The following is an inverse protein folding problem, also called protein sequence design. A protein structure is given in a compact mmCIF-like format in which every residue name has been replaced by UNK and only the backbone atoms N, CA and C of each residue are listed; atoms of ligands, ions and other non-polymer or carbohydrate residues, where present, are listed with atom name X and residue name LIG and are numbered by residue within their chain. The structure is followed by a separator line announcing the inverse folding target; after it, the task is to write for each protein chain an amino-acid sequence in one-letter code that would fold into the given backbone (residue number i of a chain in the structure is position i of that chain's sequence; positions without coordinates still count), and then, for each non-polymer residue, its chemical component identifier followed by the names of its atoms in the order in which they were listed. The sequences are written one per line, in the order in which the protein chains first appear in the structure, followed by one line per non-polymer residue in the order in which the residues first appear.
data_IF_614250253545
#
_entry.id   IF_614250253545
#
_cell.length_a   1.000
_cell.length_b   1.000
_cell.length_c   1.000
_cell.angle_alpha   90.00
_cell.angle_beta   90.00
_cell.angle_gamma   90.00
#
_symmetry.space_group_name_H-M   'P 1'
#
loop_
_entity.id
_entity.type
_entity.pdbx_description
1 polymer ?
#
# COMPACT_ATOMS: atom_id res chain seq x y z
N UNK A 1 -12.53 13.16 -15.32
CA UNK A 1 -11.34 12.96 -14.00
C UNK A 1 -12.10 13.50 -13.10
N UNK A 2 -12.14 13.24 -11.78
CA UNK A 2 -12.31 13.68 -10.76
C UNK A 2 -11.56 13.91 -9.43
N UNK A 3 -10.72 15.23 -10.00
CA UNK A 3 -9.40 15.74 -9.15
C UNK A 3 -9.35 14.99 -8.05
N UNK A 4 -8.67 14.27 -7.54
CA UNK A 4 -7.91 13.76 -6.39
C UNK A 4 -7.43 14.73 -5.29
N UNK A 5 -8.15 15.77 -4.99
CA UNK A 5 -7.57 17.38 -4.14
C UNK A 5 -7.13 16.47 -2.83
N UNK A 6 -6.12 16.08 -2.19
CA UNK A 6 -6.14 16.46 -0.79
C UNK A 6 -5.97 17.57 -0.19
N UNK A 7 -6.24 17.68 0.52
CA UNK A 7 -6.56 18.50 1.91
C UNK A 7 -4.96 19.74 1.91
N UNK A 8 -5.15 21.04 2.08
CA UNK A 8 -4.08 21.79 2.08
C UNK A 8 -3.34 21.03 3.10
N UNK A 9 -3.55 20.81 4.48
CA UNK A 9 -3.13 20.52 5.88
C UNK A 9 -2.31 18.94 5.36
N UNK A 10 -2.79 17.90 4.44
CA UNK A 10 -2.06 16.86 4.17
C UNK A 10 -1.22 16.73 3.25
N UNK A 11 -1.35 18.17 2.05
CA UNK A 11 -0.62 18.68 1.18
C UNK A 11 0.75 19.54 2.32
N UNK A 12 1.09 20.19 2.87
CA UNK A 12 1.48 20.88 3.80
C UNK A 12 2.57 19.65 4.65
N UNK A 13 2.01 18.40 4.81
CA UNK A 13 2.59 17.38 6.14
C UNK A 13 3.60 17.03 5.03
N UNK A 14 3.21 16.28 3.86
CA UNK A 14 3.87 15.64 2.78
C UNK A 14 5.11 16.35 2.09
N UNK A 15 4.74 17.62 1.77
CA UNK A 15 6.03 18.70 1.26
C UNK A 15 7.15 19.20 2.92
N UNK A 16 6.46 18.79 3.78
CA UNK A 16 7.33 19.21 4.54
C UNK A 16 8.18 17.85 5.33
N UNK A 17 7.94 16.51 5.16
CA UNK A 17 8.37 14.65 5.71
C UNK A 17 9.19 14.99 4.18
N UNK A 18 9.13 15.47 3.13
CA UNK A 18 9.84 15.65 2.01
C UNK A 18 11.14 16.18 1.99
N UNK A 19 10.95 17.22 2.68
CA UNK A 19 12.16 18.25 2.78
C UNK A 19 13.13 17.57 3.82
N UNK A 20 12.56 17.13 5.13
CA UNK A 20 12.90 16.85 6.36
C UNK A 20 13.92 14.91 6.06
N UNK A 21 13.14 14.84 5.42
CA UNK A 21 14.00 13.33 5.18
C UNK A 21 13.87 13.24 3.43
N UNK A 22 14.40 13.20 2.65
CA UNK A 22 14.48 13.50 1.33
C UNK A 22 14.99 11.90 0.76
N UNK A 23 13.91 11.51 -0.29
CA UNK A 23 14.39 10.40 -0.78
C UNK A 23 14.91 10.50 -2.44
N UNK A 24 15.42 9.83 -2.92
CA UNK A 24 15.22 9.47 -4.19
C UNK A 24 14.39 8.67 -4.91
N UNK A 25 14.27 8.85 -6.22
CA UNK A 25 12.77 8.19 -6.89
C UNK A 25 13.79 7.55 -8.00
N UNK A 26 14.06 6.17 -8.95
CA UNK A 26 14.07 6.16 -9.82
C UNK A 26 12.77 5.12 -10.48
N UNK A 27 13.32 5.09 -11.90
CA UNK A 27 11.69 4.66 -12.78
C UNK A 27 10.37 5.47 -12.62
N UNK A 28 10.41 6.68 -12.16
CA UNK A 28 9.36 7.29 -12.79
C UNK A 28 8.72 7.43 -13.92
N UNK A 29 9.51 7.56 -15.10
CA UNK A 29 9.93 7.81 -16.66
C UNK A 29 8.54 6.47 -16.88
N UNK A 30 8.73 5.15 -16.55
CA UNK A 30 8.35 4.36 -16.74
C UNK A 30 6.66 4.48 -16.84
N UNK A 31 6.19 5.32 -15.92
CA UNK A 31 4.65 5.57 -15.73
C UNK A 31 3.66 6.31 -16.57
N UNK A 32 4.46 6.98 -17.60
CA UNK A 32 4.08 7.56 -18.59
C UNK A 32 3.23 6.70 -19.73
N UNK A 33 4.07 5.36 -19.82
CA UNK A 33 3.21 4.26 -20.48
C UNK A 33 1.95 4.17 -20.49
N UNK A 34 1.85 4.19 -19.06
CA UNK A 34 0.22 3.64 -18.19
C UNK A 34 -0.93 4.79 -18.39
N UNK A 35 -2.34 4.61 -19.08
CA UNK A 35 -3.25 5.52 -18.46
C UNK A 35 -3.50 5.37 -16.60
N UNK A 36 -3.95 6.57 -16.42
CA UNK A 36 -4.47 6.68 -14.95
C UNK A 36 -6.09 6.00 -15.09
N UNK A 37 -6.12 5.41 -13.75
CA UNK A 37 -6.77 4.58 -13.44
C UNK A 37 -6.86 3.06 -13.49
N UNK A 38 -5.62 2.45 -14.56
CA UNK A 38 -5.17 1.20 -14.58
C UNK A 38 -3.90 0.82 -14.08
N UNK A 39 -3.71 1.86 -13.26
CA UNK A 39 -1.97 1.39 -12.56
C UNK A 39 -2.74 0.47 -11.25
N UNK A 40 -2.17 -0.75 -10.55
CA UNK A 40 -2.09 -0.78 -9.35
C UNK A 40 -0.18 -1.10 -8.84
N UNK A 41 0.06 0.22 -7.98
CA UNK A 41 0.94 0.04 -7.57
C UNK A 41 0.94 -1.14 -6.26
N UNK A 42 2.36 -1.99 -6.70
CA UNK A 42 2.67 -2.92 -5.43
C UNK A 42 3.98 -2.80 -4.78
N UNK A 43 3.46 -2.24 -3.54
CA UNK A 43 5.02 -2.13 -2.57
C UNK A 43 5.53 -2.97 -1.57
N UNK A 44 6.11 -3.45 -1.03
CA UNK A 44 7.17 -3.48 0.22
C UNK A 44 6.07 -3.19 0.96
N UNK A 45 5.95 -3.90 2.42
CA UNK A 45 5.38 -3.20 3.60
C UNK A 45 7.04 -2.89 4.14
N UNK A 46 7.97 -3.56 4.51
CA UNK A 46 9.18 -3.18 5.64
C UNK A 46 8.72 -2.30 7.40
N UNK A 47 7.39 -2.95 7.23
CA UNK A 47 7.11 -2.63 8.84
C UNK A 47 6.61 -1.31 8.59
N UNK A 48 6.63 -0.29 8.68
CA UNK A 48 6.33 1.36 8.18
C UNK A 48 6.62 2.01 7.07
N UNK A 49 7.64 1.79 7.18
CA UNK A 49 8.73 2.53 5.92
C UNK A 49 8.32 2.60 4.70
N UNK A 50 7.96 1.30 4.05
CA UNK A 50 7.66 0.90 2.72
C UNK A 50 6.39 1.62 2.42
N UNK A 51 5.32 1.92 3.23
CA UNK A 51 3.58 2.93 3.33
C UNK A 51 4.12 4.01 3.28
N UNK A 52 5.01 4.47 4.17
CA UNK A 52 5.59 6.33 4.41
C UNK A 52 6.20 6.57 2.91
N UNK A 53 7.23 6.08 2.45
CA UNK A 53 8.18 6.21 1.80
C UNK A 53 7.56 6.39 0.08
N UNK A 54 6.53 5.06 -0.43
CA UNK A 54 5.23 5.18 -1.28
C UNK A 54 4.49 5.93 -1.61
N UNK A 55 3.83 6.57 -0.31
CA UNK A 55 3.00 7.94 0.44
C UNK A 55 3.66 8.84 0.09
N UNK A 56 4.95 9.18 0.53
CA UNK A 56 5.19 10.48 0.12
C UNK A 56 6.11 10.43 -1.22
N UNK A 57 6.92 9.46 -1.76
CA UNK A 57 7.61 9.96 -3.21
C UNK A 57 7.33 9.52 -4.02
N UNK A 58 5.89 8.60 -4.33
CA UNK A 58 5.34 7.98 -5.72
C UNK A 58 4.96 9.03 -6.51
N UNK A 59 5.42 9.53 -7.43
CA UNK A 59 5.06 10.81 -8.38
C UNK A 59 3.59 10.89 -9.26
N UNK A 60 2.92 10.23 -8.83
CA UNK A 60 1.58 10.46 -9.50
C UNK A 60 0.53 10.07 -8.27
N UNK A 61 -1.15 10.41 -9.01
CA UNK A 61 -1.73 10.63 -7.98
C UNK A 61 -2.45 8.83 -7.70
N UNK A 62 -2.98 8.42 -6.13
CA UNK A 62 -3.40 7.18 -6.53
C UNK A 62 -4.11 6.80 -4.77
N UNK A 63 -4.90 5.99 -4.45
CA UNK A 63 -5.66 5.67 -3.26
C UNK A 63 -5.22 4.48 -2.79
N UNK A 64 -4.46 4.68 -1.50
CA UNK A 64 -3.70 3.54 -0.83
C UNK A 64 -4.70 2.56 -0.17
N UNK A 65 -4.80 1.27 -0.29
CA UNK A 65 -5.47 0.35 0.33
C UNK A 65 -4.95 0.25 2.07
N UNK A 66 -5.63 0.64 3.14
CA UNK A 66 -5.42 0.63 4.61
C UNK A 66 -5.88 -0.35 5.31
N UNK A 67 -5.52 -0.91 5.61
CA UNK A 67 -6.23 -1.69 6.72
C UNK A 67 -7.81 -1.19 7.37
N UNK A 68 -8.87 -1.86 7.62
CA UNK A 68 -9.64 -0.85 8.01
C UNK A 68 -9.78 -0.28 9.35
N UNK A 69 -9.65 -1.23 10.57
CA UNK A 69 -8.79 -0.92 11.40
C UNK A 69 -8.09 0.04 12.09
N UNK A 70 -7.55 0.85 10.86
CA UNK A 70 -6.87 2.22 10.87
C UNK A 70 -7.33 2.95 10.79
N UNK A 71 -8.76 2.87 10.13
CA UNK A 71 -9.43 3.99 9.49
C UNK A 71 -10.24 4.19 10.51
N UNK A 72 -10.55 3.50 12.21
CA UNK A 72 -11.67 3.53 13.26
C UNK A 72 -11.06 3.85 14.28
N UNK A 73 -11.19 5.24 14.96
CA UNK A 73 -10.86 6.18 15.77
C UNK A 73 -10.39 5.22 17.31
N UNK A 74 -11.47 4.00 17.52
CA UNK A 74 -11.18 3.08 18.53
C UNK A 74 -10.62 1.98 18.67
N UNK A 75 -10.40 1.40 17.48
CA UNK A 75 -9.70 -0.14 17.13
C UNK A 75 -8.25 0.49 16.50
N UNK A 76 -7.76 1.64 15.84
CA UNK A 76 -6.03 2.17 15.63
C UNK A 76 -5.35 2.30 16.68
N UNK A 77 -5.89 2.22 18.25
CA UNK A 77 -5.35 2.45 19.45
C UNK A 77 -4.78 1.04 19.95
N UNK A 78 -5.95 0.17 20.02
CA UNK A 78 -5.33 -1.63 19.60
C UNK A 78 -4.19 -2.23 19.20
N UNK A 79 -5.07 -1.81 17.40
CA UNK A 79 -4.32 -2.31 16.13
C UNK A 79 -2.57 -1.92 16.74
N UNK A 80 -2.40 -0.62 16.33
CA UNK A 80 -1.05 0.41 16.84
C UNK A 80 -0.26 -0.35 18.17
N UNK A 81 -0.85 -0.20 18.93
CA UNK A 81 -0.47 -1.09 20.66
C UNK A 81 -0.34 -2.41 20.06
N UNK A 82 -0.41 -3.37 19.72
CA UNK A 82 0.12 -5.01 19.57
C UNK A 82 0.98 -4.82 18.38
N UNK A 83 0.32 -4.70 17.54
CA UNK A 83 1.02 -4.40 16.21
C UNK A 83 2.70 -3.53 16.05
N UNK A 84 3.09 -2.98 17.21
CA UNK A 84 3.44 -2.27 17.23
C UNK A 84 4.52 -1.67 18.50
N UNK A 85 4.09 -0.75 18.99
CA UNK A 85 3.90 0.02 20.21
C UNK A 85 4.72 -0.81 21.49
N UNK A 86 3.74 -2.11 21.41
CA UNK A 86 3.90 -2.90 23.00
C UNK A 86 5.66 -3.56 22.86
N UNK A 87 6.11 -3.58 21.55
CA UNK A 87 7.45 -3.90 21.52
C UNK A 87 8.39 -2.68 21.84
N UNK A 88 8.19 -1.47 22.05
CA UNK A 88 9.11 -0.19 22.03
C UNK A 88 9.66 -0.15 23.41
N UNK A 89 10.53 -0.99 23.68
CA UNK A 89 11.28 -1.03 25.39
C UNK A 89 11.49 0.70 25.90
N UNK A 90 11.80 1.53 24.80
CA UNK A 90 12.06 3.07 25.38
C UNK A 90 11.07 3.73 25.92
N UNK A 91 10.25 3.52 25.71
CA UNK A 91 8.41 4.23 26.32
C UNK A 91 8.35 3.49 27.31
N UNK A 92 8.05 4.44 28.90
CA UNK A 92 7.08 3.38 29.66
C UNK A 92 5.55 2.96 29.16
N UNK A 93 5.42 1.87 29.91
CA UNK A 93 3.78 1.25 29.45
C UNK A 93 2.72 2.08 29.41
N UNK A 94 3.22 3.18 30.86
CA UNK A 94 1.70 3.58 31.32
C UNK A 94 1.72 5.02 30.02
N UNK A 95 2.70 5.16 29.10
CA UNK A 95 2.75 6.38 27.98
C UNK A 95 2.05 5.75 26.92
N UNK A 96 2.46 4.36 26.50
CA UNK A 96 2.04 3.76 25.18
C UNK A 96 0.85 4.50 24.65
N UNK A 97 -0.32 3.83 25.41
CA UNK A 97 -1.79 3.89 24.62
C UNK A 97 -1.80 5.69 24.89
N UNK A 98 -1.82 6.04 26.10
CA UNK A 98 -2.04 7.80 26.18
C UNK A 98 -1.10 8.62 24.97
N UNK A 99 -0.37 8.25 24.86
CA UNK A 99 0.03 8.56 23.26
C UNK A 99 -0.33 8.59 21.88
N UNK A 100 -0.50 7.06 21.93
CA UNK A 100 -1.50 6.32 20.42
C UNK A 100 -2.72 7.21 20.69
N UNK A 101 -3.41 7.74 21.59
CA UNK A 101 -4.65 8.00 21.46
C UNK A 101 -4.59 9.68 21.21
N UNK A 102 -3.78 10.26 21.61
CA UNK A 102 -3.32 11.75 21.16
C UNK A 102 -2.82 11.99 19.87
N UNK A 103 -2.03 11.16 18.97
CA UNK A 103 -1.70 10.53 17.82
C UNK A 103 -3.11 10.62 17.27
N UNK A 104 -3.97 9.27 17.11
CA UNK A 104 -5.12 8.66 16.34
C UNK A 104 -5.90 9.60 15.67
N UNK A 105 -6.23 10.75 16.19
CA UNK A 105 -6.57 11.99 14.98
C UNK A 105 -6.01 12.45 13.77
N UNK A 106 -4.93 12.47 14.28
CA UNK A 106 -3.55 12.68 13.11
C UNK A 106 -3.66 12.12 12.06
N UNK A 107 -3.58 10.35 12.65
CA UNK A 107 -3.39 9.50 11.87
C UNK A 107 -4.83 9.36 10.77
N UNK A 108 -5.88 9.08 11.70
CA UNK A 108 -7.16 9.18 10.46
C UNK A 108 -7.32 10.71 9.50
N UNK A 109 -7.20 11.54 10.23
CA UNK A 109 -7.20 12.77 9.39
C UNK A 109 -5.90 12.35 7.73
N UNK A 110 -4.95 12.04 8.18
CA UNK A 110 -4.65 11.73 6.97
C UNK A 110 -4.61 10.47 5.92
N UNK A 111 -5.20 9.43 6.75
CA UNK A 111 -6.02 8.39 5.82
C UNK A 111 -7.16 8.69 5.10
N UNK A 112 -7.97 9.81 6.04
CA UNK A 112 -8.81 10.57 5.10
C UNK A 112 -8.80 11.11 3.67
N UNK A 113 -7.74 11.85 3.94
CA UNK A 113 -6.97 12.88 3.62
C UNK A 113 -6.51 12.27 2.15
N UNK A 114 -5.93 11.10 1.88
CA UNK A 114 -5.36 10.43 0.51
C UNK A 114 -6.83 9.89 0.18
N UNK A 115 -7.41 9.83 0.46
CA UNK A 115 -8.73 8.88 0.56
C UNK A 115 -8.50 7.26 0.30
N UNK A 116 -8.19 6.89 1.37
CA UNK A 116 -7.30 5.39 1.42
C UNK A 116 -8.79 4.59 1.30
N UNK A 117 -8.92 3.47 1.16
CA UNK A 117 -9.80 2.40 0.65
C UNK A 117 -9.34 1.41 1.97
N UNK A 118 -10.82 1.04 2.83
CA UNK A 118 -10.53 0.42 3.80
C UNK A 118 -10.13 -1.09 3.07
N UNK A 119 -9.63 -2.25 3.53
CA UNK A 119 -9.45 -3.27 3.53
C UNK A 119 -9.93 -4.67 4.83
N UNK A 120 -10.76 -5.17 4.79
CA UNK A 120 -11.03 -5.69 5.75
C UNK A 120 -10.54 -7.22 5.40
N UNK A 121 -9.79 -7.76 5.99
CA UNK A 121 -9.18 -9.01 5.95
C UNK A 121 -10.07 -9.68 7.60
N UNK A 122 -9.86 -10.85 7.02
CA UNK A 122 -10.47 -12.20 7.53
C UNK A 122 -12.48 -11.87 8.04
N UNK A 123 -12.40 -11.17 6.69
CA UNK A 123 -14.35 -10.76 6.81
C UNK A 123 -14.77 -11.25 5.29
N UNK A 124 -14.47 -12.21 4.57
CA UNK A 124 -14.44 -12.53 3.43
C UNK A 124 -15.97 -11.73 2.26
N UNK A 125 -17.36 -11.29 3.07
CA UNK A 125 -18.11 -10.73 2.85
C UNK A 125 -17.65 -9.49 2.39
N UNK A 126 -16.97 -8.43 3.39
CA UNK A 126 -16.72 -7.08 3.26
C UNK A 126 -15.10 -6.80 2.53
N UNK A 127 -14.70 -8.35 2.25
CA UNK A 127 -13.53 -7.96 1.48
C UNK A 127 -14.24 -7.42 -0.16
N UNK A 128 -15.56 -7.96 -0.13
CA UNK A 128 -16.24 -7.49 -1.62
C UNK A 128 -16.22 -6.06 -1.69
N UNK A 129 -16.65 -5.69 -0.60
CA UNK A 129 -16.55 -4.20 -0.64
C UNK A 129 -15.46 -3.07 -0.90
N UNK A 130 -14.10 -3.62 -0.45
CA UNK A 130 -13.36 -3.66 -0.64
C UNK A 130 -12.68 -3.03 -2.08
N UNK A 131 -12.75 -4.55 -2.40
CA UNK A 131 -12.76 -4.17 -4.28
C UNK A 131 -13.51 -3.63 -4.54
N UNK A 132 -14.81 -3.60 -4.75
CA UNK A 132 -15.96 -2.81 -5.14
C UNK A 132 -15.66 -1.26 -5.03
N UNK A 133 -15.00 -0.83 -3.75
CA UNK A 133 -14.74 0.51 -3.90
C UNK A 133 -13.18 0.93 -4.31
N UNK A 134 -12.51 -0.04 -4.68
CA UNK A 134 -11.33 -0.32 -5.51
C UNK A 134 -11.64 0.13 -7.43
N UNK A 135 -12.37 -0.50 -7.55
CA UNK A 135 -12.72 -1.00 -9.18
C UNK A 135 -13.55 0.31 -9.38
N UNK A 136 -14.42 1.24 -8.59
CA UNK A 136 -14.75 2.27 -8.24
C UNK A 136 -13.48 3.43 -8.63
N UNK A 137 -13.08 3.53 -7.71
CA UNK A 137 -11.69 4.06 -7.93
C UNK A 137 -11.37 4.09 -8.99
N UNK A 138 -10.50 2.71 -9.76
CA UNK A 138 -9.77 3.21 -10.80
C UNK A 138 -10.68 3.36 -12.51
N UNK A 139 -12.26 2.74 -12.20
CA UNK A 139 -12.71 3.99 -13.34
C UNK A 139 -12.91 5.10 -13.08
N UNK A 140 -13.13 6.05 -12.11
CA UNK A 140 -12.94 7.29 -11.73
C UNK A 140 -11.62 8.06 -12.19
N UNK A 141 -10.60 7.24 -12.31
CA UNK A 141 -8.99 7.11 -12.86
C UNK A 141 -8.24 7.73 -12.03
N UNK A 142 -8.39 6.58 -10.88
CA UNK A 142 -7.51 6.97 -9.71
C UNK A 142 -6.47 5.57 -9.79
N UNK A 143 -5.54 5.69 -9.69
CA UNK A 143 -4.27 4.60 -9.52
C UNK A 143 -4.47 4.14 -7.75
N UNK A 144 -4.04 2.53 -7.72
CA UNK A 144 -4.25 2.13 -6.55
C UNK A 144 -3.05 1.99 -5.30
N UNK A 145 -2.66 1.51 -4.49
CA UNK A 145 -1.31 1.91 -3.87
C UNK A 145 -1.85 0.51 -3.08
N UNK A 146 -0.93 -0.54 -3.17
CA UNK A 146 -1.49 -1.86 -2.48
C UNK A 146 0.14 -2.49 -1.94
N UNK A 147 -0.02 -2.98 -0.41
CA UNK A 147 1.19 -3.41 0.58
C UNK A 147 0.60 -4.68 0.37
N UNK A 148 1.01 -5.93 -0.43
CA UNK A 148 0.20 -7.39 -0.18
C UNK A 148 1.16 -8.14 0.73
N UNK A 149 2.09 -8.03 1.28
CA UNK A 149 2.53 -8.68 2.75
C UNK A 149 1.74 -9.47 3.40
N UNK A 150 2.06 -10.59 3.70
CA UNK A 150 1.27 -10.83 4.67
C UNK A 150 2.08 -10.84 6.17
N UNK A 151 1.66 -10.39 7.21
CA UNK A 151 2.58 -10.46 8.29
C UNK A 151 1.68 -11.27 9.55
N UNK A 152 1.32 -12.13 9.48
CA UNK A 152 0.26 -13.10 9.93
C UNK A 152 1.49 -14.18 10.50
N UNK A 153 2.18 -14.38 9.35
CA UNK A 153 2.76 -16.24 9.12
C UNK A 153 4.39 -15.85 10.31
N UNK A 154 4.40 -14.92 11.60
CA UNK A 154 5.89 -15.02 11.88
C UNK A 154 5.56 -14.86 13.87
N UNK A 155 7.18 -15.60 14.19
CA UNK A 155 6.82 -15.84 16.15
C UNK A 155 6.10 -15.29 16.66
N UNK A 156 5.85 -15.31 18.04
CA UNK A 156 5.22 -14.12 18.91
C UNK A 156 5.85 -13.18 19.07
N UNK A 157 6.02 -11.84 19.40
CA UNK A 157 6.79 -11.05 19.36
C UNK A 157 7.95 -10.63 18.34
N UNK A 158 7.89 -10.99 17.72
CA UNK A 158 8.68 -10.39 16.07
C UNK A 158 7.33 -9.69 14.92
N UNK A 159 7.92 -8.96 14.36
CA UNK A 159 7.37 -8.42 13.69
C UNK A 159 7.17 -8.82 12.14
N UNK A 160 5.32 -8.91 12.13
CA UNK A 160 5.19 -10.05 10.92
C UNK A 160 5.79 -9.09 9.38
N UNK A 161 6.53 -8.82 9.21
CA UNK A 161 7.27 -7.72 8.25
C UNK A 161 8.56 -7.89 8.18
N UNK A 162 9.43 -8.45 6.91
CA UNK A 162 10.54 -8.56 6.79
C UNK A 162 11.39 -7.33 6.62
N UNK A 163 12.26 -6.51 7.48
CA UNK A 163 13.00 -5.52 7.47
C UNK A 163 13.28 -4.35 6.11
N UNK A 164 14.81 -5.81 5.51
CA UNK A 164 15.17 -5.50 4.53
C UNK A 164 14.93 -6.81 3.33
N UNK A 165 14.00 -6.80 2.75
CA UNK A 165 13.42 -7.50 1.66
C UNK A 165 11.89 -7.50 1.64
N UNK A 166 11.27 -8.73 0.93
CA UNK A 166 10.36 -8.91 0.41
C UNK A 166 9.61 -10.29 0.98
N UNK A 167 8.34 -10.19 1.95
CA UNK A 167 7.60 -10.88 2.85
C UNK A 167 6.61 -11.83 1.54
N UNK A 168 6.00 -12.97 2.34
CA UNK A 168 5.14 -13.98 1.39
C UNK A 168 4.04 -13.16 0.52
N UNK A 169 2.77 -12.92 0.08
CA UNK A 169 2.05 -11.83 -0.58
C UNK A 169 1.05 -12.91 -0.05
N UNK A 170 -0.22 -11.94 0.09
CA UNK A 170 -1.79 -12.62 -0.16
C UNK A 170 -2.08 -12.48 -1.36
N UNK A 171 -2.09 -13.28 -2.74
CA UNK A 171 -2.40 -13.19 -3.88
C UNK A 171 -3.75 -12.57 -4.17
N UNK A 172 -4.71 -12.16 -3.15
CA UNK A 172 -6.10 -12.26 -3.57
C UNK A 172 -6.79 -10.83 -4.49
N UNK A 173 -5.19 -10.03 -3.97
CA UNK A 173 -4.80 -8.61 -4.69
C UNK A 173 -5.33 -8.56 -6.75
N UNK A 174 -4.39 -9.55 -6.93
CA UNK A 174 -4.12 -9.96 -8.19
C UNK A 174 -5.52 -10.02 -8.96
N UNK A 175 -6.83 -10.71 -8.42
CA UNK A 175 -8.06 -10.78 -8.56
C UNK A 175 -8.47 -9.52 -9.65
N UNK A 176 -7.84 -7.90 -8.56
CA UNK A 176 -7.98 -7.05 -9.61
C UNK A 176 -8.62 -6.80 -10.94
N UNK A 177 -7.46 -7.28 -11.66
CA UNK A 177 -6.94 -7.28 -12.89
C UNK A 177 -7.96 -8.18 -13.42
N UNK A 178 -8.51 -9.21 -13.55
CA UNK A 178 -10.10 -10.06 -13.95
C UNK A 178 -11.23 -8.90 -13.75
N UNK A 179 -11.19 -8.35 -12.61
CA UNK A 179 -12.48 -7.90 -12.04
C UNK A 179 -12.51 -6.52 -12.70
N UNK A 180 -11.38 -6.00 -12.97
CA UNK A 180 -11.12 -4.60 -13.39
C UNK A 180 -11.58 -4.69 -15.28
N UNK A 181 -11.09 -5.97 -15.53
CA UNK A 181 -11.34 -6.56 -17.45
C UNK A 181 -12.69 -6.53 -17.63
N UNK A 182 -13.46 -7.46 -16.41
CA UNK A 182 -14.66 -7.85 -16.86
C UNK A 182 -15.88 -6.74 -16.69
N UNK A 183 -15.34 -5.61 -15.55
CA UNK A 183 -16.18 -4.34 -15.56
C UNK A 183 -15.74 -3.15 -16.95
N UNK A 184 -14.97 -2.82 -16.58
CA UNK A 184 -14.37 -1.91 -17.22
C UNK A 184 -14.05 -2.11 -18.88
N UNK A 185 -13.39 -3.44 -19.70
CA UNK A 185 -12.52 -3.39 -20.44
C UNK A 185 -11.44 -2.75 -21.13
N UNK A 186 -10.74 -2.29 -19.57
CA UNK A 186 -9.30 -2.07 -19.56
C UNK A 186 -8.43 -2.88 -18.94
N UNK A 187 -7.19 -3.10 -19.40
CA UNK A 187 -6.17 -3.92 -18.89
C UNK A 187 -5.62 -3.22 -17.53
N UNK A 188 -5.26 -4.03 -16.42
CA UNK A 188 -4.97 -3.69 -15.14
C UNK A 188 -3.65 -3.59 -15.50
N UNK A 189 -2.68 -2.74 -14.74
CA UNK A 189 -1.22 -2.47 -14.88
C UNK A 189 -0.53 -2.84 -13.48
N UNK A 190 0.31 -4.06 -12.82
CA UNK A 190 0.41 -4.15 -11.59
C UNK A 190 1.82 -3.81 -11.66
N UNK A 191 2.27 -2.53 -11.19
CA UNK A 191 3.60 -2.06 -11.29
C UNK A 191 4.10 -2.42 -10.26
N UNK A 192 5.71 -2.95 -9.89
CA UNK A 192 6.21 -2.99 -8.73
C UNK A 192 6.83 -1.76 -8.27
N UNK A 193 6.95 -1.72 -7.27
CA UNK A 193 7.63 -0.31 -6.45
C UNK A 193 8.10 -0.83 -5.04
N UNK A 194 9.88 -0.88 -5.02
CA UNK A 194 10.57 -1.13 -3.99
C UNK A 194 11.34 -0.20 -2.90
N UNK A 195 10.42 0.30 -1.56
CA UNK A 195 11.38 1.34 -0.84
C UNK A 195 12.68 0.63 -0.39
N UNK A 196 13.47 1.19 -0.52
CA UNK A 196 14.63 0.98 0.35
C UNK A 196 15.33 1.96 1.42
N UNK A 197 15.13 1.35 2.38
CA UNK A 197 15.14 2.20 3.76
C UNK A 197 16.55 2.23 3.64
N UNK A 198 17.59 1.94 3.38
CA UNK A 198 19.35 1.90 3.73
C UNK A 198 19.50 2.73 2.80
N UNK A 199 19.43 3.12 1.44
CA UNK A 199 19.82 3.70 0.02
C UNK A 199 19.11 4.87 -0.26
N UNK A 200 17.29 5.28 1.39
CA UNK A 200 16.85 6.32 1.01
C UNK A 200 15.89 6.33 -0.42
N UNK A 201 15.66 4.97 -1.03
CA UNK A 201 15.12 4.95 -3.03
C UNK A 201 14.11 4.37 -2.75
N UNK A 202 13.34 5.04 -3.43
CA UNK A 202 11.71 4.44 -3.87
C UNK A 202 11.97 3.94 -5.40
N UNK A 203 12.19 2.60 -5.74
CA UNK A 203 12.35 2.32 -7.49
C UNK A 203 11.18 2.10 -7.72
N UNK A 204 11.02 1.99 -9.21
CA UNK A 204 9.83 2.35 -9.84
C UNK A 204 9.81 0.95 -10.61
N UNK A 205 9.60 -0.12 -11.06
CA UNK A 205 9.80 -1.18 -12.09
C UNK A 205 8.63 -1.30 -13.70
N UNK A 206 8.81 -2.22 -14.38
CA UNK A 206 7.87 -1.96 -15.32
C UNK A 206 6.71 -2.61 -15.05
N UNK A 207 5.86 -2.14 -15.80
CA UNK A 207 4.73 -2.98 -14.56
C UNK A 207 4.21 -4.27 -15.73
N UNK A 208 3.44 -5.20 -14.62
CA UNK A 208 3.19 -6.67 -15.39
C UNK A 208 1.65 -6.17 -16.14
N UNK A 209 1.06 -6.48 -17.34
CA UNK A 209 -0.14 -6.00 -18.06
C UNK A 209 -0.89 -7.80 -17.28
N UNK A 210 -1.91 -7.89 -16.83
CA UNK A 210 -3.23 -8.38 -17.00
C UNK A 210 -3.99 -8.78 -18.61
N UNK A 211 -3.43 -10.42 -18.63
CA UNK A 211 -3.76 -11.08 -19.15
C UNK A 211 -5.28 -11.58 -19.68
N UNK A 212 -6.07 -11.15 -20.55
CA UNK A 212 -7.50 -11.77 -19.91
C UNK A 212 -7.92 -13.31 -21.08
N UNK A 213 -6.50 -13.50 -21.38
CA UNK A 213 -6.49 -14.94 -22.38
C UNK A 213 -6.47 -16.06 -21.68
N UNK A 214 -5.49 -15.68 -20.52
CA UNK A 214 -5.15 -16.62 -19.33
C UNK A 214 -6.32 -17.07 -18.67
N UNK A 215 -6.52 -18.24 -17.92
CA UNK A 215 -7.29 -18.50 -17.23
C UNK A 215 -6.98 -17.84 -15.97
N UNK A 216 -8.26 -17.73 -15.21
CA UNK A 216 -8.45 -16.30 -13.90
C UNK A 216 -7.39 -16.91 -12.56
N UNK A 217 -6.92 -18.30 -12.59
CA UNK A 217 -6.33 -18.80 -11.41
C UNK A 217 -5.00 -18.59 -11.62
N UNK A 218 -4.55 -19.09 -13.14
CA UNK A 218 -3.34 -18.88 -13.39
C UNK A 218 -2.78 -17.81 -13.73
N UNK A 219 -3.18 -16.46 -13.87
CA UNK A 219 -3.27 -15.19 -14.09
C UNK A 219 -3.30 -14.52 -13.08
N UNK A 220 -3.34 -14.91 -12.03
CA UNK A 220 -3.64 -14.47 -10.32
C UNK A 220 -2.09 -14.72 -9.79
N UNK A 221 -1.79 -16.19 -10.21
CA UNK A 221 -0.70 -16.79 -9.57
C UNK A 221 0.68 -16.15 -10.22
N UNK A 222 0.83 -15.93 -11.77
CA UNK A 222 1.30 -15.63 -12.59
C UNK A 222 1.79 -14.13 -11.97
N UNK A 223 0.85 -13.34 -11.93
CA UNK A 223 1.02 -11.71 -11.24
C UNK A 223 1.47 -12.04 -10.17
N UNK A 224 1.12 -12.77 -9.40
CA UNK A 224 1.72 -12.44 -8.14
C UNK A 224 3.05 -13.14 -7.70
N UNK A 225 3.48 -14.10 -8.58
CA UNK A 225 4.76 -14.75 -8.66
C UNK A 225 5.58 -13.33 -9.40
N UNK A 226 4.98 -13.03 -10.05
CA UNK A 226 6.51 -12.47 -11.21
C UNK A 226 6.54 -11.09 -10.13
N UNK A 227 5.58 -10.25 -9.36
CA UNK A 227 6.34 -9.35 -8.54
C UNK A 227 6.88 -9.49 -6.87
N UNK A 228 6.42 -10.95 -6.84
CA UNK A 228 7.57 -10.97 -5.78
C UNK A 228 8.33 -11.53 -6.45
N UNK A 229 8.70 -11.82 -7.38
CA UNK A 229 10.31 -12.13 -8.23
C UNK A 229 11.35 -10.84 -7.86
N UNK A 230 10.24 -9.92 -8.56
CA UNK A 230 11.33 -8.76 -9.53
C UNK A 230 11.43 -7.67 -8.12
N UNK A 231 9.54 -7.66 -7.19
CA UNK A 231 10.19 -7.04 -5.83
C UNK A 231 11.45 -7.62 -4.93
N UNK A 232 11.62 -8.68 -5.10
CA UNK A 232 12.73 -9.62 -4.29
C UNK A 232 13.84 -9.22 -5.14
N UNK A 233 14.05 -9.50 -5.97
CA UNK A 233 14.98 -8.37 -6.74
C UNK A 233 16.00 -7.11 -6.50
N UNK A 234 14.94 -6.17 -6.50
CA UNK A 234 15.60 -4.88 -6.26
C UNK A 234 15.52 -4.88 -4.69
N UNK A 235 15.15 -5.84 -3.68
CA UNK A 235 15.73 -5.82 -2.69
C UNK A 235 17.14 -6.31 -2.53
N UNK A 236 17.78 -7.21 -3.56
CA UNK A 236 19.21 -7.17 -3.42
C UNK A 236 19.58 -6.54 -3.82
N UNK A 237 19.46 -5.68 -4.42
CA UNK A 237 20.44 -4.23 -5.27
C UNK A 237 21.03 -3.35 -4.57
#
# INVERSE_FOLDING_TARGET
MKELQRPRGVRAIVKTLRAVYPHKVEGAEKLQAYEQGDVLFICNHGEIYGPVAAMLYLPTVFRPWVLSRMMIRDEIVEHMYYGTMERQKWLPEKWKRPLLRLITPFLVYLFEGVHAIPVYRGQPKELMKTFRLTLDAMRDGHNILIFPENADEHEEGKSGFIKDGVGDFYTGFAMLGMMHWARNKRRAVFVPVYANKRKRLVTIDDGIVFDPENGTNEEKLRIAQMLHERLSAMARE
#
